data_IF_402373031543
#
_entry.id   IF_402373031543
#
_cell.length_a   1.000
_cell.length_b   1.000
_cell.length_c   1.000
_cell.angle_alpha   90.00
_cell.angle_beta   90.00
_cell.angle_gamma   90.00
#
_symmetry.space_group_name_H-M   'P 1'
#
loop_
_entity.id
_entity.type
_entity.pdbx_description
1 polymer ?
#
# COMPACT_ATOMS: atom_id res chain seq x y z
N UNK A 1 13.85 -18.25 -14.97
CA UNK A 1 12.99 -17.22 -14.60
C UNK A 1 12.83 -17.62 -12.97
N UNK A 2 12.79 -16.78 -12.25
CA UNK A 2 12.71 -16.76 -10.47
C UNK A 2 10.92 -16.36 -10.48
N UNK A 3 9.97 -17.77 -9.54
CA UNK A 3 8.47 -17.46 -9.60
C UNK A 3 8.63 -16.92 -8.88
N UNK A 4 8.97 -16.91 -6.98
CA UNK A 4 8.90 -16.22 -6.20
C UNK A 4 9.49 -14.72 -6.97
N UNK A 5 9.92 -13.97 -7.49
CA UNK A 5 10.41 -12.93 -7.75
C UNK A 5 9.31 -12.34 -8.69
N UNK A 6 8.47 -13.11 -9.69
CA UNK A 6 7.14 -12.99 -10.60
C UNK A 6 6.28 -12.65 -9.59
N UNK A 7 5.89 -13.25 -8.59
CA UNK A 7 4.72 -12.95 -8.07
C UNK A 7 4.93 -11.74 -6.76
N UNK A 8 6.12 -11.90 -6.32
CA UNK A 8 6.49 -10.52 -5.37
C UNK A 8 6.64 -9.14 -6.62
N UNK A 9 6.57 -9.48 -7.38
CA UNK A 9 6.88 -8.05 -8.71
C UNK A 9 5.25 -7.68 -8.57
N UNK A 10 4.58 -8.72 -8.87
CA UNK A 10 2.91 -8.99 -8.88
C UNK A 10 2.42 -7.90 -7.78
N UNK A 11 2.19 -8.43 -6.88
CA UNK A 11 1.56 -8.34 -5.49
C UNK A 11 2.17 -6.65 -4.89
N UNK A 12 3.41 -6.29 -5.49
CA UNK A 12 3.81 -5.04 -4.82
C UNK A 12 3.69 -3.79 -5.92
N UNK A 13 3.44 -4.54 -7.23
CA UNK A 13 2.65 -3.58 -8.02
C UNK A 13 1.08 -3.31 -8.39
N UNK A 14 0.55 -4.32 -7.90
CA UNK A 14 -1.20 -4.44 -7.75
C UNK A 14 -0.94 -3.23 -6.66
N UNK A 15 -0.28 -3.69 -5.42
CA UNK A 15 -0.49 -3.08 -4.71
C UNK A 15 -0.51 -1.12 -4.67
N UNK A 16 0.52 -0.95 -5.29
CA UNK A 16 0.56 0.43 -6.20
C UNK A 16 -0.54 1.21 -6.52
N UNK A 17 -0.82 0.02 -7.47
CA UNK A 17 -2.07 0.49 -8.49
C UNK A 17 -3.46 0.79 -8.14
N UNK A 18 -3.22 -0.45 -7.03
CA UNK A 18 -4.65 -0.01 -5.88
C UNK A 18 -4.64 1.33 -5.06
N UNK A 19 -3.83 1.32 -4.74
CA UNK A 19 -3.23 2.97 -3.66
C UNK A 19 -3.56 3.87 -4.58
N UNK A 20 -2.93 3.32 -5.86
CA UNK A 20 -3.37 4.74 -6.93
C UNK A 20 -4.81 5.39 -6.63
N UNK A 21 -4.84 4.27 -7.26
CA UNK A 21 -6.69 4.36 -7.43
C UNK A 21 -7.61 5.01 -6.26
N UNK A 22 -7.25 4.76 -4.97
CA UNK A 22 -8.12 5.51 -4.01
C UNK A 22 -7.49 6.62 -3.96
N UNK A 23 -6.27 6.81 -4.16
CA UNK A 23 -5.83 8.30 -3.73
C UNK A 23 -5.93 9.05 -4.81
N UNK A 24 -6.08 9.09 -5.79
CA UNK A 24 -6.54 10.05 -7.21
C UNK A 24 -7.69 10.42 -6.86
N UNK A 25 -8.78 10.29 -5.56
CA UNK A 25 -10.27 11.16 -5.90
C UNK A 25 -9.75 12.30 -5.34
N UNK A 26 -10.88 13.29 -4.89
CA UNK A 26 -10.90 14.81 -4.52
C UNK A 26 -10.46 14.24 -3.11
N UNK A 27 -9.50 15.16 -2.02
CA UNK A 27 -8.70 14.73 -0.90
C UNK A 27 -9.99 14.62 0.05
N UNK A 28 -11.11 15.81 0.30
CA UNK A 28 -12.27 15.68 0.81
C UNK A 28 -13.62 14.78 0.56
N UNK A 29 -13.80 14.35 -0.46
CA UNK A 29 -15.23 13.97 -1.06
C UNK A 29 -14.96 12.21 -1.05
N UNK A 30 -15.69 11.97 0.14
CA UNK A 30 -15.46 9.98 0.16
C UNK A 30 -16.01 9.50 -1.17
N UNK A 31 -17.15 10.35 -2.16
CA UNK A 31 -17.77 9.68 -3.19
C UNK A 31 -16.48 9.51 -3.81
N UNK A 32 -15.40 10.05 -3.98
CA UNK A 32 -14.29 9.61 -4.93
C UNK A 32 -13.21 8.71 -4.78
N UNK A 33 -13.58 8.46 -3.44
CA UNK A 33 -12.59 7.59 -2.68
C UNK A 33 -13.29 6.17 -2.40
N UNK A 34 -13.15 4.79 -2.96
CA UNK A 34 -13.26 3.21 -3.24
C UNK A 34 -12.78 2.98 -1.64
N UNK A 35 -13.52 2.49 -0.75
CA UNK A 35 -13.13 2.06 0.59
C UNK A 35 -12.68 0.30 0.03
N UNK A 36 -13.31 -0.18 -1.16
CA UNK A 36 -13.12 -1.34 -1.25
C UNK A 36 -11.80 -1.65 -1.92
N UNK A 37 -11.40 -0.47 -2.35
CA UNK A 37 -9.94 -0.02 -3.23
C UNK A 37 -8.68 -0.26 -2.06
N UNK A 38 -9.26 0.58 -1.28
CA UNK A 38 -8.37 0.52 0.12
C UNK A 38 -8.28 -0.35 1.00
N UNK A 39 -9.14 -1.42 0.85
CA UNK A 39 -9.04 -2.72 1.39
C UNK A 39 -8.15 -4.02 0.77
N UNK A 40 -8.57 -3.13 -0.55
CA UNK A 40 -7.40 -4.60 -1.70
C UNK A 40 -6.73 -3.94 -1.48
N UNK A 41 -5.96 -2.52 -1.63
CA UNK A 41 -4.64 -2.27 -1.40
C UNK A 41 -3.97 -2.79 -0.22
N UNK A 42 -4.52 -2.63 0.76
CA UNK A 42 -3.87 -3.49 2.57
C UNK A 42 -3.70 -4.99 2.40
N UNK A 43 -4.58 -5.63 1.53
CA UNK A 43 -4.97 -7.22 1.67
C UNK A 43 -3.58 -7.40 1.13
N UNK A 44 -3.40 -6.78 -0.64
CA UNK A 44 -2.67 -7.04 -1.41
C UNK A 44 -1.17 -6.87 -0.94
N UNK A 45 -1.03 -5.39 -0.17
CA UNK A 45 0.33 -5.00 0.81
C UNK A 45 0.77 -5.84 1.86
N UNK A 46 -0.26 -6.19 2.31
CA UNK A 46 0.22 -7.34 3.12
C UNK A 46 0.51 -9.27 3.23
N UNK A 47 0.07 -9.37 1.93
CA UNK A 47 0.72 -10.92 1.45
C UNK A 47 2.17 -10.23 0.58
N UNK A 48 2.27 -8.95 -0.21
CA UNK A 48 3.66 -8.71 -0.42
C UNK A 48 4.41 -8.82 0.47
N UNK A 49 4.36 -8.41 1.55
CA UNK A 49 4.89 -8.28 3.00
C UNK A 49 5.37 -9.63 3.67
N UNK A 50 4.45 -9.94 3.57
CA UNK A 50 4.67 -12.06 4.47
C UNK A 50 5.75 -12.62 2.83
N UNK A 51 5.60 -12.41 1.73
CA UNK A 51 6.30 -12.77 1.02
C UNK A 51 8.10 -12.46 1.13
N UNK A 52 8.13 -11.62 1.50
CA UNK A 52 9.74 -11.01 1.57
C UNK A 52 10.01 -11.23 3.37
N UNK A 53 9.60 -11.63 3.83
CA UNK A 53 9.88 -12.59 5.48
C UNK A 53 11.02 -13.68 5.61
N UNK A 54 11.37 -14.04 4.62
CA UNK A 54 12.29 -15.36 4.72
C UNK A 54 13.74 -14.64 3.64
N UNK A 55 13.54 -13.41 3.38
CA UNK A 55 14.71 -12.83 1.89
C UNK A 55 15.76 -12.20 2.86
N UNK A 56 16.52 -13.19 2.85
CA UNK A 56 17.84 -12.73 4.04
C UNK A 56 19.02 -11.61 3.38
N UNK A 57 18.23 -11.23 1.97
CA UNK A 57 19.07 -10.29 1.56
C UNK A 57 19.36 -8.94 2.26
N UNK A 58 20.16 -7.83 1.79
CA UNK A 58 20.14 -6.91 2.07
C UNK A 58 18.86 -5.95 1.32
N UNK A 59 18.25 -6.41 -0.09
CA UNK A 59 17.80 -5.67 -0.78
C UNK A 59 16.17 -6.05 -0.55
N UNK A 60 16.14 -7.55 0.13
CA UNK A 60 14.87 -8.26 1.00
C UNK A 60 14.70 -7.28 1.99
N UNK A 61 15.49 -6.98 3.06
CA UNK A 61 15.14 -6.42 4.01
C UNK A 61 14.56 -5.06 3.55
N UNK A 62 15.46 -3.70 2.73
CA UNK A 62 14.70 -3.07 2.47
C UNK A 62 13.20 -3.03 1.82
N UNK A 63 13.15 -3.87 1.06
CA UNK A 63 11.95 -4.47 0.50
C UNK A 63 10.72 -4.65 1.64
N UNK A 64 11.28 -5.65 2.39
CA UNK A 64 10.14 -5.24 3.81
C UNK A 64 10.13 -4.34 4.60
N UNK A 65 11.05 -3.84 4.64
CA UNK A 65 10.87 -2.39 5.04
C UNK A 65 9.80 -1.47 4.63
N UNK A 66 9.98 -1.32 3.41
CA UNK A 66 8.97 -0.33 2.87
C UNK A 66 8.12 -1.13 3.01
N UNK A 67 7.52 -2.39 2.82
CA UNK A 67 6.45 -2.78 2.82
C UNK A 67 5.52 -2.73 4.06
N UNK A 68 6.56 -2.97 5.41
CA UNK A 68 5.62 -2.50 6.38
C UNK A 68 5.58 -1.10 6.84
N UNK A 69 6.38 -0.49 6.17
CA UNK A 69 5.61 1.10 6.06
C UNK A 69 4.50 1.50 5.79
N UNK A 70 4.04 0.73 4.18
CA UNK A 70 2.61 0.60 3.57
C UNK A 70 1.69 0.21 4.25
N UNK A 71 2.06 -1.85 4.41
CA UNK A 71 1.30 -1.99 5.82
C UNK A 71 0.57 -1.34 6.62
N UNK A 72 1.59 -0.51 7.61
CA UNK A 72 1.01 0.40 8.74
C UNK A 72 0.58 1.30 8.84
N UNK A 73 0.59 2.34 7.34
CA UNK A 73 -0.33 3.51 7.36
C UNK A 73 -1.72 2.94 6.31
N UNK A 74 -1.38 1.97 5.79
CA UNK A 74 -2.95 1.80 5.63
C UNK A 74 -3.77 1.26 6.14
N UNK A 75 -3.08 0.69 7.35
CA UNK A 75 -4.32 -0.13 8.62
C UNK A 75 -4.79 0.96 9.31
N UNK A 76 -3.27 2.05 9.55
CA UNK A 76 -4.20 3.04 10.35
C UNK A 76 -5.21 3.79 9.36
N UNK A 77 -5.37 3.72 7.72
CA UNK A 77 -6.48 4.43 7.08
C UNK A 77 -7.61 3.37 6.91
N UNK A 78 -7.54 2.39 7.12
CA UNK A 78 -8.63 1.38 7.06
C UNK A 78 -9.78 1.46 8.29
N UNK A 79 -8.35 1.39 9.38
CA UNK A 79 -8.74 1.36 10.70
C UNK A 79 -9.40 2.80 11.04
N UNK A 80 -9.42 3.87 10.18
CA UNK A 80 -9.86 5.60 10.85
C UNK A 80 -11.39 5.24 9.87
N UNK A 81 -11.23 4.80 8.18
CA UNK A 81 -12.47 4.45 7.60
C UNK A 81 -13.47 3.58 8.31
N UNK A 82 -13.25 2.21 8.68
CA UNK A 82 -14.22 1.86 9.64
C UNK A 82 -14.76 2.22 10.62
N UNK A 83 -14.09 2.97 11.53
CA UNK A 83 -14.14 3.96 12.78
C UNK A 83 -15.23 4.97 12.25
N UNK A 84 -14.87 5.72 11.36
CA UNK A 84 -16.28 6.88 11.13
C UNK A 84 -17.32 6.17 10.44
N UNK A 85 -17.26 5.01 9.80
CA UNK A 85 -18.64 4.55 9.18
C UNK A 85 -19.61 4.04 9.81
N UNK A 86 -18.76 2.93 10.93
CA UNK A 86 -19.33 2.50 12.05
C UNK A 86 -19.71 2.76 13.19
N UNK A 87 -18.72 3.16 13.94
CA UNK A 87 -18.95 3.69 15.16
C UNK A 87 -19.41 4.85 15.62
N UNK A 88 -18.55 6.01 14.70
CA UNK A 88 -18.70 7.46 15.02
C UNK A 88 -20.01 7.97 14.43
N UNK A 89 -20.32 9.60 14.49
CA UNK A 89 -21.74 9.67 14.25
C UNK A 89 -21.99 10.44 13.09
N UNK A 90 -22.78 10.61 12.31
CA UNK A 90 -23.32 10.92 11.12
C UNK A 90 -22.18 11.97 10.26
N UNK A 91 -21.98 12.10 9.51
CA UNK A 91 -20.33 13.20 9.20
C UNK A 91 -18.98 13.02 9.36
N UNK A 92 -18.76 12.18 10.23
CA UNK A 92 -17.50 12.20 10.78
C UNK A 92 -16.03 10.91 9.34
N UNK A 93 -16.89 10.99 8.28
CA UNK A 93 -16.45 10.21 6.82
C UNK A 93 -15.84 11.78 6.53
N UNK A 94 -16.36 12.80 6.27
CA UNK A 94 -15.93 13.48 5.75
C UNK A 94 -14.58 13.90 6.59
N UNK A 95 -15.23 13.96 7.83
CA UNK A 95 -13.84 15.35 8.48
C UNK A 95 -12.28 14.51 8.61
N UNK A 96 -12.37 13.02 8.54
CA UNK A 96 -11.69 11.96 8.83
C UNK A 96 -10.90 12.12 6.80
N UNK A 97 -11.77 11.93 6.19
CA UNK A 97 -11.21 12.02 4.92
C UNK A 97 -10.13 12.54 4.22
N UNK A 98 -9.41 13.59 4.87
CA UNK A 98 -7.80 14.06 4.59
C UNK A 98 -6.64 13.29 4.88
N UNK A 99 -7.34 12.57 6.28
CA UNK A 99 -6.26 11.86 7.31
C UNK A 99 -5.88 10.44 6.47
N UNK A 100 -7.15 10.22 6.33
CA UNK A 100 -7.18 8.86 5.29
C UNK A 100 -6.49 8.65 3.53
N UNK A 101 -6.67 10.12 2.76
CA UNK A 101 -6.55 9.72 1.71
C UNK A 101 -4.78 9.95 2.03
N UNK A 102 -4.22 11.14 3.06
CA UNK A 102 -2.57 11.34 3.09
C UNK A 102 -2.49 10.12 3.30
N UNK A 103 -2.41 9.32 4.51
CA UNK A 103 -1.96 7.77 4.70
C UNK A 103 -1.75 7.04 3.46
N UNK A 104 -2.93 7.24 2.68
CA UNK A 104 -2.63 5.82 1.51
C UNK A 104 -1.60 6.95 0.55
N UNK A 105 -1.34 7.95 0.66
CA UNK A 105 -0.58 8.72 -0.38
C UNK A 105 0.81 8.29 0.38
N UNK A 106 0.91 8.23 1.67
CA UNK A 106 2.58 7.78 2.04
C UNK A 106 2.49 6.17 1.55
N UNK A 107 1.82 5.42 1.97
CA UNK A 107 1.67 4.23 1.59
C UNK A 107 2.14 4.28 0.04
N UNK A 108 1.84 5.57 -0.53
CA UNK A 108 1.70 5.03 -1.98
C UNK A 108 3.15 5.18 -2.36
N UNK A 109 4.12 6.44 -1.59
CA UNK A 109 5.14 6.72 -1.61
C UNK A 109 5.91 5.52 -1.18
N UNK A 110 6.00 4.99 -0.13
CA UNK A 110 6.57 3.67 0.00
C UNK A 110 6.59 2.19 -1.02
N UNK A 111 5.34 2.44 -1.73
CA UNK A 111 5.06 1.33 -2.62
C UNK A 111 6.27 1.44 -3.69
N UNK A 112 5.97 2.99 -4.13
CA UNK A 112 7.03 3.53 -5.24
C UNK A 112 8.11 3.34 -4.84
N UNK A 113 8.94 3.08 -4.04
CA UNK A 113 10.11 2.95 -3.38
C UNK A 113 10.48 1.25 -3.35
N UNK A 114 9.46 0.45 -3.25
CA UNK A 114 9.65 -0.81 -3.21
C UNK A 114 9.93 -0.86 -4.75
N UNK A 115 8.88 -0.82 -5.75
CA UNK A 115 9.33 -0.98 -7.15
C UNK A 115 10.31 -0.32 -7.67
N UNK A 116 10.77 1.05 -7.40
CA UNK A 116 12.10 1.06 -7.96
C UNK A 116 13.62 0.70 -7.57
N UNK A 117 13.00 0.41 -6.28
CA UNK A 117 14.11 -0.58 -5.64
C UNK A 117 14.25 -2.42 -6.20
N UNK A 118 12.96 -2.01 -6.67
CA UNK A 118 12.82 -3.74 -7.43
C UNK A 118 13.34 -4.13 -8.86
N UNK A 119 12.95 -2.41 -9.47
CA UNK A 119 13.82 -2.44 -10.48
C UNK A 119 15.13 -2.13 -10.67
N UNK A 120 15.62 -1.63 -9.91
CA UNK A 120 17.15 -1.21 -9.46
C UNK A 120 17.87 -2.67 -9.44
N UNK A 121 17.56 -3.48 -8.92
CA UNK A 121 17.65 -4.71 -8.50
C UNK A 121 17.78 -5.26 -9.74
N UNK A 122 16.84 -5.64 -10.47
CA UNK A 122 16.85 -6.36 -11.59
C UNK A 122 17.54 -6.12 -12.76
N UNK A 123 18.00 -4.89 -12.85
CA UNK A 123 18.74 -4.19 -13.23
C UNK A 123 20.65 -4.49 -13.59
N UNK A 124 20.50 -4.45 -11.88
CA UNK A 124 21.80 -4.96 -11.75
C UNK A 124 22.45 -5.93 -11.87
N UNK A 125 21.26 -7.25 -11.54
CA UNK A 125 21.25 -8.57 -11.76
C UNK A 125 21.98 -8.89 -13.04
N UNK A 126 21.10 -8.03 -14.48
CA UNK A 126 21.37 -8.49 -15.78
C UNK A 126 22.54 -8.18 -15.93
N UNK A 127 23.43 -7.12 -15.29
CA UNK A 127 24.98 -6.62 -15.68
C UNK A 127 25.76 -7.46 -15.57
#
# INVERSE_FOLDING_TARGET
>A
MNFEKVMFAFFIVLALTLNFGFFIGDIDNPVHHDGLELAAALVVSLIATIMKFGDRSQMGAVLLATSLVADLQLLIAAGTWIWAVNISETGTILEVMPRIVSLSGGALLANLVSVTLLIAETISIRR
#
